data_IF_254728820623
#
_entry.id   IF_254728820623
#
_cell.length_a   1.000
_cell.length_b   1.000
_cell.length_c   1.000
_cell.angle_alpha   90.00
_cell.angle_beta   90.00
_cell.angle_gamma   90.00
#
_symmetry.space_group_name_H-M   'P 1'
#
loop_
_entity.id
_entity.type
_entity.pdbx_description
1 polymer ?
#
# COMPACT_ATOMS: atom_id res chain seq x y z
N UNK A 1 -27.20 35.31 -18.65
CA UNK A 1 -27.26 33.89 -19.22
C UNK A 1 -25.71 33.10 -18.37
N UNK A 2 -25.85 32.61 -17.41
CA UNK A 2 -24.82 31.85 -16.68
C UNK A 2 -23.33 31.15 -18.15
N UNK A 3 -22.16 32.04 -17.63
CA UNK A 3 -21.46 31.34 -18.49
C UNK A 3 -20.47 30.19 -18.33
N UNK A 4 -20.48 29.27 -18.79
CA UNK A 4 -19.37 27.77 -18.62
C UNK A 4 -18.37 28.33 -17.14
N UNK A 5 -17.43 29.27 -17.82
CA UNK A 5 -17.03 29.72 -16.95
C UNK A 5 -16.95 29.90 -15.03
N UNK A 6 -17.89 30.58 -15.18
CA UNK A 6 -18.61 30.98 -13.15
C UNK A 6 -19.40 29.58 -12.50
N UNK A 7 -19.37 28.80 -13.74
CA UNK A 7 -19.87 26.93 -13.02
C UNK A 7 -18.67 26.74 -12.85
N UNK A 8 -17.15 26.56 -13.55
CA UNK A 8 -16.08 26.42 -12.93
C UNK A 8 -15.20 27.19 -11.92
N UNK A 9 -15.47 28.25 -11.88
CA UNK A 9 -15.24 28.96 -10.87
C UNK A 9 -15.35 28.96 -9.35
N UNK A 10 -17.11 28.05 -9.20
CA UNK A 10 -17.59 27.76 -8.02
C UNK A 10 -17.16 26.68 -7.76
N UNK A 11 -16.78 25.80 -9.05
CA UNK A 11 -16.88 24.38 -8.37
C UNK A 11 -15.12 24.12 -8.01
N UNK A 12 -14.45 25.30 -7.96
CA UNK A 12 -12.81 25.09 -7.69
C UNK A 12 -12.75 25.88 -6.26
N UNK A 13 -13.60 25.96 -5.89
CA UNK A 13 -13.30 26.65 -3.58
C UNK A 13 -11.88 27.75 -4.18
N UNK A 14 -11.90 28.67 -5.09
CA UNK A 14 -10.68 29.41 -5.02
C UNK A 14 -10.65 30.78 -3.47
N UNK A 15 -9.46 30.83 -3.35
CA UNK A 15 -9.30 32.04 -2.19
C UNK A 15 -10.62 33.21 -2.81
N UNK A 16 -10.65 34.72 -1.19
CA UNK A 16 -11.59 34.96 -1.80
C UNK A 16 -11.05 36.14 -2.30
N UNK A 17 -9.62 36.65 -2.88
CA UNK A 17 -8.84 37.66 -3.47
C UNK A 17 -9.12 36.54 -5.10
N UNK A 18 -9.02 35.76 -5.54
CA UNK A 18 -9.13 34.78 -7.02
C UNK A 18 -10.33 35.00 -7.10
N UNK A 19 -11.16 34.78 -6.13
CA UNK A 19 -12.53 35.07 -6.41
C UNK A 19 -13.04 36.52 -7.08
N UNK A 20 -12.65 36.99 -6.43
CA UNK A 20 -13.28 38.35 -6.83
C UNK A 20 -12.71 39.13 -8.33
N UNK A 21 -11.47 38.69 -8.49
CA UNK A 21 -10.95 38.76 -9.85
C UNK A 21 -11.75 38.30 -10.89
N UNK A 22 -11.87 36.79 -10.64
CA UNK A 22 -12.79 36.42 -11.69
C UNK A 22 -14.02 36.83 -11.74
N UNK A 23 -14.28 37.19 -10.60
CA UNK A 23 -16.11 37.64 -10.55
C UNK A 23 -15.64 39.45 -11.37
N UNK A 24 -14.72 40.09 -11.03
CA UNK A 24 -14.47 40.77 -12.06
C UNK A 24 -14.56 41.07 -13.67
N UNK A 25 -13.50 39.81 -13.84
CA UNK A 25 -13.43 39.55 -15.24
C UNK A 25 -14.52 39.36 -16.18
N UNK A 26 -15.50 38.25 -15.17
CA UNK A 26 -16.47 37.84 -16.08
C UNK A 26 -17.44 38.92 -16.17
N UNK A 27 -17.83 40.23 -15.18
CA UNK A 27 -17.79 41.36 -15.48
C UNK A 27 -18.11 42.31 -16.66
N UNK A 28 -16.75 42.30 -16.77
CA UNK A 28 -15.91 43.26 -17.81
C UNK A 28 -16.37 42.21 -19.16
N UNK A 29 -16.10 40.69 -19.20
CA UNK A 29 -16.58 40.16 -20.24
C UNK A 29 -17.81 40.47 -20.72
N UNK A 30 -18.98 40.27 -20.36
CA UNK A 30 -20.19 40.22 -19.99
C UNK A 30 -20.68 41.88 -20.35
N UNK A 31 -20.00 43.02 -20.13
CA UNK A 31 -20.33 44.12 -20.71
C UNK A 31 -19.25 44.80 -22.00
N UNK A 32 -18.46 43.62 -22.53
CA UNK A 32 -17.93 44.01 -23.58
C UNK A 32 -16.60 44.75 -23.38
N UNK A 33 -16.03 44.55 -22.61
CA UNK A 33 -14.81 44.97 -21.61
C UNK A 33 -13.56 43.94 -21.87
N UNK A 34 -13.57 43.22 -23.50
CA UNK A 34 -12.36 41.79 -23.49
C UNK A 34 -11.08 42.54 -22.79
N UNK A 35 -10.41 43.57 -23.08
CA UNK A 35 -9.33 43.50 -22.68
C UNK A 35 -8.81 43.74 -21.22
N UNK A 36 -9.86 44.13 -20.29
CA UNK A 36 -9.83 44.18 -19.25
C UNK A 36 -10.64 42.72 -18.58
N UNK A 37 -11.38 42.21 -19.22
CA UNK A 37 -11.78 40.98 -18.24
C UNK A 37 -10.19 39.52 -18.59
N UNK A 38 -9.87 39.94 -19.64
CA UNK A 38 -8.43 39.19 -20.22
C UNK A 38 -6.80 39.81 -19.00
N UNK A 39 -7.02 40.91 -18.76
CA UNK A 39 -6.63 41.75 -17.59
C UNK A 39 -6.59 40.71 -16.11
N UNK A 40 -8.14 41.18 -15.80
CA UNK A 40 -8.68 40.35 -14.78
C UNK A 40 -8.70 38.66 -14.50
N UNK A 41 -8.66 38.16 -15.74
CA UNK A 41 -8.64 36.66 -16.13
C UNK A 41 -7.17 36.56 -15.26
N UNK A 42 -6.03 37.40 -16.08
CA UNK A 42 -4.51 36.77 -15.95
C UNK A 42 -4.05 37.15 -14.79
N UNK A 43 -4.47 38.18 -14.31
CA UNK A 43 -4.37 38.43 -12.79
C UNK A 43 -5.01 37.25 -11.61
N UNK A 44 -5.40 36.68 -12.02
CA UNK A 44 -6.42 35.01 -11.30
C UNK A 44 -5.54 34.65 -11.34
N UNK A 45 -4.82 34.35 -12.69
CA UNK A 45 -4.05 33.43 -13.05
C UNK A 45 -2.61 33.55 -11.76
N UNK A 46 -2.11 34.23 -12.16
CA UNK A 46 -0.68 34.90 -11.33
C UNK A 46 -0.87 35.11 -9.73
N UNK A 47 -2.26 35.53 -9.19
CA UNK A 47 -3.02 35.33 -7.71
C UNK A 47 -2.69 33.53 -7.38
N UNK A 48 -3.48 32.24 -8.06
CA UNK A 48 -2.93 30.94 -7.88
C UNK A 48 -1.89 31.02 -7.82
N UNK A 49 -0.82 30.89 -8.59
CA UNK A 49 0.51 30.46 -8.30
C UNK A 49 1.13 31.50 -7.53
N UNK A 50 1.07 32.42 -7.01
CA UNK A 50 1.62 32.96 -5.99
C UNK A 50 1.04 32.17 -4.48
N UNK A 51 0.08 32.09 -4.63
CA UNK A 51 -0.81 31.17 -3.33
C UNK A 51 -0.34 29.66 -3.30
N UNK A 52 -0.03 28.85 -4.39
CA UNK A 52 0.35 27.51 -4.58
C UNK A 52 2.00 27.69 -4.30
N UNK A 53 3.01 28.77 -4.44
CA UNK A 53 4.24 28.94 -4.19
C UNK A 53 4.48 29.19 -2.26
N UNK A 54 3.73 30.19 -1.76
CA UNK A 54 3.65 30.70 -0.13
C UNK A 54 2.87 29.39 0.17
N UNK A 55 2.16 28.51 -0.08
CA UNK A 55 1.53 27.64 0.80
C UNK A 55 1.95 26.05 0.51
N UNK A 56 3.02 26.07 -0.68
CA UNK A 56 3.67 24.96 -1.10
C UNK A 56 4.71 24.79 -0.59
N UNK A 57 5.42 23.08 -1.06
CA UNK A 57 6.91 22.73 -0.41
C UNK A 57 7.89 22.86 -0.93
N UNK A 58 8.90 23.73 -0.70
CA UNK A 58 10.16 24.25 -1.31
C UNK A 58 10.57 22.62 -2.03
N UNK A 59 10.64 23.02 -3.51
CA UNK A 59 11.52 21.68 -4.39
C UNK A 59 13.34 21.29 -3.74
N UNK A 60 13.36 19.94 -4.04
CA UNK A 60 14.43 19.39 -3.17
C UNK A 60 15.73 20.16 -3.32
N UNK A 61 15.71 20.34 -4.93
CA UNK A 61 17.24 20.80 -4.97
C UNK A 61 17.17 22.90 -4.94
N UNK A 62 16.22 23.07 -4.08
CA UNK A 62 16.49 24.72 -4.02
C UNK A 62 16.62 24.84 -2.48
N UNK A 63 17.73 25.37 -1.96
CA UNK A 63 18.12 25.95 -0.64
C UNK A 63 16.70 26.66 0.13
N UNK A 64 16.46 26.45 1.58
CA UNK A 64 15.84 26.93 2.31
C UNK A 64 15.91 28.68 1.81
N UNK A 65 17.18 29.13 1.98
CA UNK A 65 17.30 30.94 1.95
C UNK A 65 17.07 30.93 0.49
N UNK A 66 17.43 30.64 -0.44
CA UNK A 66 16.21 31.02 -1.59
C UNK A 66 15.08 30.67 -2.25
N UNK A 67 14.46 29.77 -1.10
CA UNK A 67 13.16 29.93 -0.81
C UNK A 67 12.75 30.93 -0.22
N UNK A 68 13.10 30.79 1.39
CA UNK A 68 12.46 32.54 2.02
C UNK A 68 12.31 33.57 0.80
N UNK A 69 13.53 34.02 0.31
CA UNK A 69 13.91 35.20 -0.59
C UNK A 69 12.74 34.75 -1.58
N UNK A 70 12.30 33.95 -2.14
CA UNK A 70 11.32 34.22 -2.74
C UNK A 70 10.00 34.65 -2.37
N UNK A 71 9.89 33.61 -1.54
CA UNK A 71 8.64 34.09 -0.69
C UNK A 71 8.51 36.08 -0.11
N UNK A 72 9.68 35.69 0.36
CA UNK A 72 9.76 37.71 0.67
C UNK A 72 9.34 38.59 -0.50
N UNK A 73 9.92 37.58 -1.23
CA UNK A 73 9.70 38.97 -3.11
C UNK A 73 8.33 39.11 -3.42
N UNK A 74 7.68 37.29 -3.52
CA UNK A 74 5.89 37.87 -3.55
C UNK A 74 5.42 38.59 -2.30
N UNK A 75 5.50 38.90 -1.22
CA UNK A 75 4.84 39.78 -0.41
C UNK A 75 4.67 41.17 -0.95
N UNK A 76 6.04 41.57 -2.00
CA UNK A 76 6.24 42.83 -1.97
C UNK A 76 5.30 43.04 -3.53
N UNK A 77 4.48 44.06 -3.16
CA UNK A 77 3.00 44.41 -3.87
C UNK A 77 3.98 44.94 -5.11
N UNK A 78 4.98 45.27 -5.31
CA UNK A 78 5.18 46.43 -7.11
C UNK A 78 5.82 45.37 -7.51
N UNK A 79 6.62 43.82 -7.23
CA UNK A 79 6.93 43.24 -7.88
C UNK A 79 6.93 41.70 -7.85
N UNK A 80 5.81 41.03 -7.10
CA UNK A 80 5.31 39.72 -6.96
C UNK A 80 5.02 39.57 -8.51
N UNK A 81 4.03 39.82 -9.07
CA UNK A 81 3.89 39.40 -10.31
C UNK A 81 4.87 39.14 -11.39
N UNK A 82 6.09 39.99 -11.34
CA UNK A 82 7.26 39.65 -11.95
C UNK A 82 8.08 38.55 -11.64
N UNK A 83 7.70 38.55 -10.13
CA UNK A 83 8.83 37.26 -9.54
C UNK A 83 7.70 36.02 -9.62
N UNK A 84 6.62 36.11 -9.97
CA UNK A 84 5.50 34.79 -9.75
C UNK A 84 6.17 34.48 -11.15
N UNK A 85 5.74 35.27 -12.34
CA UNK A 85 6.38 35.19 -13.90
C UNK A 85 7.86 34.26 -13.76
N UNK A 86 8.93 34.61 -13.29
CA UNK A 86 10.17 34.20 -13.26
C UNK A 86 9.78 32.88 -12.76
N UNK A 87 9.38 32.65 -11.75
CA UNK A 87 9.03 31.68 -10.96
C UNK A 87 8.54 30.01 -12.11
N UNK A 88 7.75 30.49 -12.48
CA UNK A 88 6.84 30.03 -13.51
C UNK A 88 7.68 29.57 -14.83
N UNK A 89 8.76 30.65 -14.87
CA UNK A 89 9.70 30.33 -16.34
C UNK A 89 10.88 29.57 -16.13
N UNK A 90 11.11 29.40 -14.69
CA UNK A 90 12.23 29.01 -13.91
C UNK A 90 12.43 27.44 -14.30
N UNK A 91 13.30 26.99 -15.10
CA UNK A 91 14.19 25.48 -15.88
C UNK A 91 15.16 25.05 -14.83
N UNK A 92 14.08 23.36 -14.90
CA UNK A 92 15.67 22.64 -14.20
C UNK A 92 17.19 23.08 -14.76
N UNK A 93 17.96 22.57 -14.29
CA UNK A 93 19.43 22.65 -15.09
C UNK A 93 20.30 21.44 -14.77
N UNK A 94 20.60 21.07 -15.62
CA UNK A 94 21.05 19.52 -15.27
C UNK A 94 22.20 19.67 -15.66
N UNK A 95 23.44 18.91 -14.93
CA UNK A 95 25.08 19.18 -15.46
C UNK A 95 24.74 17.74 -16.67
N UNK A 96 25.79 18.53 -17.71
CA UNK A 96 25.78 17.80 -19.20
C UNK A 96 27.17 16.75 -18.06
N UNK A 97 28.19 17.08 -17.74
CA UNK A 97 29.15 16.21 -17.10
C UNK A 97 28.48 14.72 -16.32
N UNK A 98 27.86 15.12 -15.29
CA UNK A 98 27.15 14.13 -14.34
C UNK A 98 25.93 13.50 -14.60
N UNK A 99 24.98 14.05 -15.83
CA UNK A 99 23.65 13.89 -16.43
C UNK A 99 23.31 13.86 -15.01
N UNK A 100 23.62 14.65 -13.94
CA UNK A 100 22.37 15.05 -12.86
C UNK A 100 21.67 16.19 -12.49
N UNK A 101 20.61 16.51 -12.41
CA UNK A 101 19.77 17.38 -12.06
C UNK A 101 20.24 18.47 -10.91
N UNK A 102 21.11 19.58 -10.77
CA UNK A 102 21.74 20.49 -9.80
C UNK A 102 20.66 21.56 -9.58
N UNK A 103 19.50 21.45 -10.55
CA UNK A 103 18.71 22.78 -9.82
C UNK A 103 17.05 22.62 -10.25
N UNK A 104 16.28 22.18 -9.28
CA UNK A 104 14.82 22.22 -9.69
C UNK A 104 14.31 22.96 -10.05
N UNK A 105 13.35 23.43 -10.97
CA UNK A 105 11.81 24.37 -10.91
C UNK A 105 11.52 24.67 -9.77
N UNK A 106 10.75 25.90 -10.12
CA UNK A 106 9.80 26.10 -9.14
C UNK A 106 8.36 25.21 -9.70
N UNK A 107 7.70 25.57 -10.66
CA UNK A 107 6.78 24.72 -10.95
C UNK A 107 7.17 23.61 -11.83
N UNK A 108 6.58 21.79 -11.79
CA UNK A 108 6.52 21.21 -12.42
C UNK A 108 5.70 20.97 -13.88
N UNK A 109 6.30 21.74 -14.71
CA UNK A 109 5.60 21.81 -15.87
C UNK A 109 6.33 21.50 -17.04
N UNK A 110 5.81 21.36 -18.27
CA UNK A 110 6.61 20.96 -19.69
C UNK A 110 6.86 22.62 -20.13
N UNK A 111 8.03 22.67 -20.97
CA UNK A 111 8.44 23.31 -21.36
C UNK A 111 7.29 24.20 -22.33
N UNK A 112 6.28 23.29 -23.69
CA UNK A 112 4.99 23.72 -23.57
C UNK A 112 4.44 24.10 -23.10
N UNK A 113 4.09 24.32 -22.15
CA UNK A 113 3.16 24.84 -21.38
C UNK A 113 3.87 26.10 -20.60
N UNK A 114 5.04 26.27 -20.28
CA UNK A 114 5.99 27.59 -20.26
C UNK A 114 5.74 28.18 -21.47
N UNK A 115 5.50 28.30 -22.47
CA UNK A 115 5.30 28.94 -23.63
C UNK A 115 4.23 29.14 -23.80
N UNK A 116 3.00 28.73 -23.51
CA UNK A 116 1.92 28.74 -23.37
C UNK A 116 1.33 30.16 -22.62
N UNK A 117 2.20 29.85 -21.28
CA UNK A 117 1.83 30.65 -20.39
C UNK A 117 2.58 32.20 -20.51
N UNK A 118 3.71 32.12 -21.21
CA UNK A 118 4.32 33.37 -21.99
C UNK A 118 3.39 33.67 -22.58
N UNK A 119 2.82 33.22 -24.19
CA UNK A 119 2.01 33.85 -24.81
C UNK A 119 0.53 34.45 -24.17
N UNK A 120 0.45 33.99 -23.18
CA UNK A 120 -0.95 34.65 -22.14
C UNK A 120 -0.65 35.86 -21.92
N UNK A 121 0.98 36.15 -20.93
CA UNK A 121 1.48 37.02 -20.92
C UNK A 121 1.91 38.22 -21.92
N UNK A 122 1.68 37.70 -22.94
CA UNK A 122 2.04 38.88 -24.19
C UNK A 122 0.75 39.73 -24.33
N UNK A 123 -0.25 38.67 -24.50
CA UNK A 123 -1.54 39.27 -24.32
C UNK A 123 -2.03 40.07 -23.73
N UNK A 124 -1.99 39.72 -21.91
CA UNK A 124 -2.09 40.85 -21.07
C UNK A 124 -1.22 42.14 -21.10
N UNK A 125 -0.39 41.82 -21.47
CA UNK A 125 0.81 43.39 -22.17
C UNK A 125 0.07 43.87 -22.97
N UNK A 126 -0.35 43.35 -24.53
CA UNK A 126 -1.36 44.38 -25.04
C UNK A 126 -2.52 44.78 -25.00
N UNK A 127 -3.22 43.71 -24.13
CA UNK A 127 -4.65 45.55 -23.31
C UNK A 127 -3.81 46.10 -21.89
N UNK A 128 -2.61 46.08 -21.21
CA UNK A 128 -2.38 47.05 -20.32
C UNK A 128 -1.53 48.42 -21.18
N UNK A 129 -1.08 48.03 -22.09
CA UNK A 129 -0.26 48.89 -22.98
C UNK A 129 -1.46 49.62 -23.94
N UNK A 130 -2.00 48.76 -24.27
CA UNK A 130 -3.05 49.55 -25.02
C UNK A 130 -2.18 49.74 -27.16
N UNK A 131 -2.10 48.53 -26.96
CA UNK A 131 -1.20 47.81 -28.69
C UNK A 131 -1.96 47.81 -29.32
N UNK A 132 -2.18 47.68 -30.70
CA UNK A 132 -2.48 47.47 -31.84
C UNK A 132 -3.36 46.69 -32.16
N UNK A 133 -2.62 45.47 -31.22
CA UNK A 133 -3.49 44.12 -31.35
C UNK A 133 -4.83 43.65 -30.95
N UNK A 134 -5.86 43.01 -31.79
CA UNK A 134 -7.09 43.08 -31.59
C UNK A 134 -7.22 41.81 -30.50
N UNK A 135 -8.04 42.23 -29.28
CA UNK A 135 -8.63 41.47 -28.22
C UNK A 135 -9.98 41.53 -28.35
N UNK A 136 -10.70 40.66 -28.34
CA UNK A 136 -12.05 40.20 -28.73
C UNK A 136 -12.49 38.85 -27.97
N UNK A 137 -13.58 38.76 -27.60
CA UNK A 137 -14.45 37.41 -26.47
C UNK A 137 -13.59 36.05 -26.89
N UNK A 138 -12.82 36.18 -28.34
CA UNK A 138 -12.65 34.25 -28.57
C UNK A 138 -11.48 34.47 -27.69
N UNK A 139 -10.39 35.80 -27.48
CA UNK A 139 -9.43 35.92 -26.61
C UNK A 139 -9.32 35.58 -25.47
N UNK A 140 -10.64 35.73 -24.66
CA UNK A 140 -10.89 35.48 -23.23
C UNK A 140 -11.80 34.28 -22.94
N UNK A 141 -12.24 33.18 -24.04
CA UNK A 141 -12.76 32.13 -23.79
C UNK A 141 -11.80 31.22 -24.18
N UNK A 142 -10.65 31.30 -25.49
CA UNK A 142 -9.80 30.45 -25.32
C UNK A 142 -8.64 30.51 -23.95
N UNK A 143 -8.39 31.91 -23.25
CA UNK A 143 -7.60 31.87 -22.13
C UNK A 143 -8.31 30.92 -20.86
N UNK A 144 -9.66 31.60 -21.07
CA UNK A 144 -10.32 30.70 -19.92
C UNK A 144 -10.34 28.92 -20.04
N UNK A 145 -10.67 29.12 -21.37
CA UNK A 145 -10.37 27.38 -21.70
C UNK A 145 -8.81 26.96 -21.22
N UNK A 146 -8.01 27.54 -21.30
CA UNK A 146 -6.35 27.27 -21.03
C UNK A 146 -6.61 27.43 -19.58
N UNK A 147 -7.05 27.70 -18.71
CA UNK A 147 -7.20 27.91 -17.31
C UNK A 147 -7.64 26.54 -16.48
N UNK A 148 -9.19 26.27 -17.69
CA UNK A 148 -10.24 24.72 -17.29
C UNK A 148 -8.72 23.79 -17.35
N UNK A 149 -8.10 23.77 -18.74
CA UNK A 149 -7.31 22.36 -19.25
C UNK A 149 -6.13 22.42 -18.71
N UNK A 150 -5.65 22.86 -17.58
CA UNK A 150 -3.97 23.57 -17.58
C UNK A 150 -3.62 23.64 -16.20
N UNK A 151 -5.06 24.28 -15.52
CA UNK A 151 -4.60 24.55 -13.85
C UNK A 151 -4.47 23.70 -12.75
N UNK A 152 -4.36 22.49 -13.65
CA UNK A 152 -4.93 21.29 -12.13
C UNK A 152 -3.07 20.96 -12.55
N UNK A 153 -2.64 21.08 -13.81
CA UNK A 153 -1.07 20.43 -14.29
C UNK A 153 -0.04 21.52 -13.56
N UNK A 154 -0.37 22.97 -13.29
CA UNK A 154 0.92 23.95 -12.97
C UNK A 154 0.71 23.47 -11.12
N UNK A 155 1.85 22.36 -10.92
CA UNK A 155 1.80 22.28 -9.26
C UNK A 155 3.12 22.57 -9.15
N UNK A 156 3.84 22.49 -8.17
CA UNK A 156 5.13 22.76 -7.23
C UNK A 156 6.09 21.55 -7.43
N UNK A 157 7.30 21.77 -8.22
CA UNK A 157 8.12 20.48 -8.02
C UNK A 157 8.60 20.24 -6.54
N UNK A 158 8.03 18.97 -6.46
CA UNK A 158 7.76 17.85 -5.51
C UNK A 158 6.43 18.05 -4.75
N UNK A 159 5.55 18.60 -5.48
CA UNK A 159 4.23 18.33 -5.09
C UNK A 159 3.52 17.14 -4.60
N UNK A 160 2.65 16.62 -4.09
CA UNK A 160 1.26 15.53 -4.10
C UNK A 160 1.17 14.64 -5.61
N UNK A 161 1.33 15.74 -6.61
CA UNK A 161 0.70 14.89 -8.24
C UNK A 161 2.30 14.25 -8.32
N UNK A 162 2.81 15.41 -8.29
CA UNK A 162 4.54 14.83 -9.02
C UNK A 162 5.10 13.52 -8.14
N UNK A 163 4.67 13.44 -6.73
CA UNK A 163 5.30 12.34 -6.31
C UNK A 163 4.65 11.30 -6.47
N UNK A 164 3.41 11.11 -6.58
CA UNK A 164 2.60 10.12 -7.40
C UNK A 164 3.29 9.49 -8.59
N UNK A 165 3.17 10.93 -9.65
CA UNK A 165 4.18 10.25 -10.83
C UNK A 165 5.45 9.45 -11.18
N UNK A 166 6.21 9.99 -9.83
CA UNK A 166 7.81 9.64 -9.28
C UNK A 166 7.76 8.37 -8.87
N UNK A 167 6.67 7.67 -8.06
CA UNK A 167 6.48 6.16 -7.99
C UNK A 167 5.63 5.66 -8.14
N UNK A 168 5.27 6.19 -9.64
CA UNK A 168 4.51 4.67 -10.40
C UNK A 168 5.94 4.92 -11.69
N UNK A 169 6.06 6.00 -11.70
CA UNK A 169 7.39 5.56 -12.73
C UNK A 169 8.39 4.57 -11.92
N UNK A 170 8.82 4.60 -10.70
CA UNK A 170 9.68 3.49 -10.03
C UNK A 170 9.47 2.02 -10.21
N UNK A 171 8.37 1.86 -10.39
CA UNK A 171 7.64 0.45 -10.57
C UNK A 171 7.31 0.17 -11.98
N UNK A 172 8.30 1.07 -12.88
CA UNK A 172 7.68 0.64 -14.36
C UNK A 172 9.08 -0.05 -14.57
N UNK A 173 8.72 -1.33 -14.42
CA UNK A 173 9.94 -2.13 -15.01
C UNK A 173 11.12 -2.11 -16.21
N UNK A 174 10.34 -1.24 -17.38
CA UNK A 174 10.91 -0.82 -18.51
C UNK A 174 11.45 0.13 -18.81
N UNK A 175 11.58 1.42 -17.43
CA UNK A 175 12.44 2.61 -17.27
C UNK A 175 13.27 2.36 -15.88
N UNK A 176 12.66 1.54 -14.77
CA UNK A 176 14.16 1.46 -13.37
C UNK A 176 13.95 0.16 -13.36
N UNK A 177 14.74 -0.19 -12.01
CA UNK A 177 15.55 -1.47 -12.15
C UNK A 177 14.75 -2.07 -11.25
N UNK A 178 14.15 -3.07 -11.37
CA UNK A 178 13.50 -3.83 -10.07
C UNK A 178 13.41 -3.65 -8.88
N UNK A 179 15.11 -4.02 -8.92
CA UNK A 179 15.54 -3.69 -7.25
C UNK A 179 16.01 -1.99 -7.06
N UNK A 180 15.54 -1.06 -7.64
CA UNK A 180 15.96 0.03 -7.08
C UNK A 180 15.00 0.66 -5.38
N UNK A 181 15.99 0.94 -4.78
CA UNK A 181 15.13 1.61 -3.37
C UNK A 181 14.40 2.73 -3.67
N UNK A 182 13.02 2.53 -3.02
CA UNK A 182 12.01 3.33 -3.03
C UNK A 182 11.82 4.07 -1.90
N UNK A 183 12.53 3.79 -0.53
CA UNK A 183 12.56 4.60 0.36
C UNK A 183 13.19 6.23 0.41
N UNK A 184 13.24 6.26 -1.03
CA UNK A 184 14.09 7.67 -1.21
C UNK A 184 12.38 8.70 -1.19
N UNK A 185 11.52 7.96 -2.03
CA UNK A 185 10.20 8.35 -2.54
C UNK A 185 9.39 8.75 -1.78
N UNK A 186 9.68 7.30 -0.93
CA UNK A 186 9.09 7.18 0.52
C UNK A 186 8.44 8.44 1.28
N UNK A 187 10.27 8.82 1.86
CA UNK A 187 10.41 9.62 2.31
C UNK A 187 10.58 11.18 1.80
N UNK A 188 10.12 11.47 1.05
CA UNK A 188 9.36 12.46 0.26
C UNK A 188 8.19 13.03 0.99
N UNK A 189 6.90 11.82 0.85
CA UNK A 189 5.72 11.98 1.38
C UNK A 189 5.54 12.98 2.46
N UNK A 190 6.15 13.15 3.35
CA UNK A 190 6.16 13.93 4.44
C UNK A 190 6.40 15.46 4.42
N UNK A 191 6.79 15.78 3.20
CA UNK A 191 7.44 17.19 2.68
C UNK A 191 6.51 17.42 1.33
N UNK A 192 6.15 16.19 0.90
CA UNK A 192 5.47 16.48 -0.45
C UNK A 192 4.15 16.46 -0.44
N UNK A 193 2.96 16.18 0.51
CA UNK A 193 2.02 16.13 0.88
C UNK A 193 1.75 16.96 2.37
N UNK A 194 0.77 17.57 2.28
CA UNK A 194 -0.26 18.39 3.11
C UNK A 194 -1.10 16.87 4.11
N UNK A 195 -0.63 16.96 5.19
CA UNK A 195 -1.45 16.16 6.17
C UNK A 195 -2.81 16.20 5.83
N UNK A 196 -3.42 17.09 5.47
CA UNK A 196 -5.10 16.96 5.07
C UNK A 196 -5.11 16.42 3.36
N UNK A 197 -4.27 15.85 2.86
CA UNK A 197 -4.83 15.70 1.70
C UNK A 197 -3.68 14.12 1.43
N UNK A 198 -3.19 13.35 2.92
CA UNK A 198 -3.00 12.62 2.65
C UNK A 198 -3.63 11.04 2.23
N UNK A 199 -4.89 11.27 2.96
CA UNK A 199 -5.97 10.41 2.05
C UNK A 199 -6.50 10.50 0.87
N UNK A 200 -6.31 11.72 0.56
CA UNK A 200 -6.38 11.78 -1.42
C UNK A 200 -5.24 11.17 -1.98
N UNK A 201 -4.02 11.40 -1.72
CA UNK A 201 -2.50 10.80 -2.24
C UNK A 201 -2.41 9.42 -1.93
N UNK A 202 -3.02 8.72 -1.25
CA UNK A 202 -2.95 7.20 -0.77
C UNK A 202 -3.80 6.52 -2.21
N UNK A 203 -5.37 7.44 -1.88
CA UNK A 203 -5.99 6.78 -2.87
C UNK A 203 -5.69 6.83 -3.73
N UNK A 204 -4.76 8.16 -4.61
CA UNK A 204 -5.01 8.03 -5.87
C UNK A 204 -3.80 6.86 -6.16
N UNK A 205 -2.73 7.16 -5.51
CA UNK A 205 -1.82 6.05 -5.48
C UNK A 205 -1.65 4.66 -5.61
N UNK A 206 -2.90 4.44 -4.83
CA UNK A 206 -2.99 3.33 -4.38
C UNK A 206 -3.99 2.52 -5.73
N UNK A 207 -4.40 3.64 -5.98
CA UNK A 207 -6.25 3.10 -7.08
C UNK A 207 -5.42 3.81 -8.18
N UNK A 208 -4.74 4.24 -8.61
CA UNK A 208 -3.42 4.36 -9.97
C UNK A 208 -3.39 3.25 -10.86
N UNK A 209 -3.90 3.55 -12.40
CA UNK A 209 -4.17 2.27 -13.50
C UNK A 209 -2.52 1.24 -13.38
N UNK A 210 -1.93 2.49 -13.00
CA UNK A 210 -0.44 1.32 -12.75
C UNK A 210 -0.47 -0.01 -12.17
N UNK A 211 -1.46 0.04 -11.27
CA UNK A 211 -1.41 -0.98 -10.24
C UNK A 211 -2.82 -2.36 -11.00
N UNK A 212 -3.35 -2.02 -11.94
CA UNK A 212 -4.29 -2.80 -12.21
C UNK A 212 -4.50 -4.19 -12.49
N UNK A 213 -3.04 -4.75 -12.91
CA UNK A 213 -2.66 -6.27 -13.34
C UNK A 213 -2.51 -6.88 -11.89
N UNK A 214 -3.33 -7.27 -10.75
CA UNK A 214 -3.71 -7.78 -9.32
C UNK A 214 -2.82 -6.86 -8.78
N UNK A 215 -3.09 -7.48 -7.00
CA UNK A 215 -2.70 -7.23 -6.31
C UNK A 215 -0.86 -7.29 -6.17
N UNK A 216 -0.48 -5.86 -7.21
CA UNK A 216 0.64 -6.46 -7.02
C UNK A 216 1.96 -6.53 -6.22
N UNK A 217 2.65 -7.01 -6.28
CA UNK A 217 3.46 -6.87 -4.90
C UNK A 217 4.38 -5.70 -5.21
N UNK A 218 4.55 -5.15 -5.99
CA UNK A 218 5.23 -3.73 -5.79
C UNK A 218 3.66 -2.80 -4.72
N UNK A 219 2.81 -2.97 -4.40
CA UNK A 219 1.98 -2.48 -3.70
C UNK A 219 2.44 -3.06 -2.21
N UNK A 220 2.82 -4.12 -1.72
CA UNK A 220 2.94 -4.64 -0.86
C UNK A 220 4.31 -4.18 -0.65
N UNK A 221 5.29 -4.59 -0.85
CA UNK A 221 6.66 -3.54 -1.40
C UNK A 221 7.06 -1.89 -0.84
N UNK A 222 5.74 -1.33 -1.40
CA UNK A 222 5.34 0.08 -1.33
C UNK A 222 4.65 0.75 0.38
N UNK A 223 3.88 -0.31 0.95
CA UNK A 223 3.46 -0.47 2.23
C UNK A 223 4.11 -0.91 3.27
N UNK A 224 4.82 -1.72 2.74
CA UNK A 224 5.89 -2.10 3.77
C UNK A 224 7.11 -1.44 4.24
N UNK A 225 7.33 -0.78 3.01
CA UNK A 225 8.84 0.59 3.14
C UNK A 225 7.99 1.66 3.49
N UNK A 226 6.81 2.24 3.50
CA UNK A 226 6.25 3.30 4.31
C UNK A 226 5.92 2.46 5.70
N UNK A 227 5.55 1.78 6.15
CA UNK A 227 5.48 1.60 7.46
C UNK A 227 7.36 1.88 8.28
N UNK A 228 7.63 1.03 7.26
CA UNK A 228 9.49 1.56 7.96
C UNK A 228 9.69 3.07 8.08
N UNK A 229 9.78 3.45 6.66
CA UNK A 229 10.46 4.45 6.88
C UNK A 229 9.91 6.18 6.89
N UNK A 230 8.44 5.86 6.86
CA UNK A 230 7.50 7.01 7.52
C UNK A 230 7.14 7.54 8.68
N UNK A 231 6.54 8.29 9.32
CA UNK A 231 6.54 8.55 10.68
C UNK A 231 4.89 8.26 10.74
N UNK A 232 4.02 7.78 11.28
CA UNK A 232 2.70 7.02 11.60
C UNK A 232 1.86 7.89 11.15
N UNK A 233 1.67 9.01 11.40
CA UNK A 233 0.60 10.11 10.74
C UNK A 233 0.49 10.09 8.76
N UNK A 234 1.58 9.42 8.75
CA UNK A 234 1.71 9.35 7.30
C UNK A 234 1.11 8.19 6.50
N UNK A 235 0.97 7.15 7.76
CA UNK A 235 0.54 5.73 6.89
C UNK A 235 -0.85 5.31 7.44
N UNK A 236 -1.13 6.36 8.66
CA UNK A 236 -2.69 6.27 9.47
C UNK A 236 -4.04 6.10 7.78
N UNK A 237 -3.82 7.06 6.57
CA UNK A 237 -5.23 6.99 5.57
C UNK A 237 -4.95 5.68 4.76
N UNK A 238 -3.37 5.32 4.88
CA UNK A 238 -2.96 3.99 3.76
C UNK A 238 -3.65 2.57 4.78
N UNK A 239 -3.33 2.74 6.02
CA UNK A 239 -3.67 1.87 6.72
C UNK A 239 -5.58 1.58 6.26
N UNK A 240 -5.83 2.85 6.85
CA UNK A 240 -7.91 2.80 6.68
C UNK A 240 -7.96 1.80 5.28
N UNK A 241 -7.45 2.33 3.65
CA UNK A 241 -7.55 2.19 2.81
C UNK A 241 -7.33 0.43 2.87
N UNK A 242 -6.51 -0.27 3.03
CA UNK A 242 -5.81 -1.52 3.31
C UNK A 242 -6.67 -2.33 3.98
N UNK A 243 -7.42 -1.96 5.40
CA UNK A 243 -8.19 -2.63 5.87
C UNK A 243 -9.63 -2.56 5.04
N UNK A 244 -9.78 -1.58 4.38
CA UNK A 244 -11.35 -1.56 3.69
C UNK A 244 -10.96 -2.64 2.36
N UNK A 245 -9.98 -3.42 2.09
CA UNK A 245 -9.58 -4.17 1.30
C UNK A 245 -9.06 -5.39 1.76
N UNK A 246 -9.78 -6.21 1.99
CA UNK A 246 -9.73 -7.61 2.26
C UNK A 246 -8.43 -8.22 1.10
N UNK A 247 -8.57 -8.13 0.00
CA UNK A 247 -7.60 -8.97 -0.43
C UNK A 247 -6.30 -8.45 -0.48
N UNK A 248 -5.98 -7.04 -0.27
CA UNK A 248 -4.66 -6.58 0.34
C UNK A 248 -4.24 -7.05 1.58
N UNK A 249 -5.34 -6.55 2.44
CA UNK A 249 -5.00 -6.40 4.29
C UNK A 249 -4.66 -8.67 3.89
N UNK A 250 -5.10 -9.31 3.01
CA UNK A 250 -4.91 -11.07 3.77
C UNK A 250 -3.26 -11.15 2.77
N UNK A 251 -3.35 -10.40 1.91
CA UNK A 251 -2.08 -10.69 0.89
C UNK A 251 -0.50 -9.94 1.74
N UNK A 252 -0.64 -8.76 2.08
CA UNK A 252 -0.10 -8.38 2.74
C UNK A 252 0.10 -9.31 4.42
N UNK A 253 -0.33 -9.04 5.40
CA UNK A 253 -0.51 -9.87 6.29
C UNK A 253 0.35 -11.36 5.90
N UNK A 254 -0.05 -12.13 4.77
CA UNK A 254 0.87 -13.27 4.69
C UNK A 254 2.15 -13.03 4.47
N UNK A 255 2.46 -11.68 4.08
CA UNK A 255 3.76 -11.59 3.77
C UNK A 255 4.45 -11.06 4.27
N UNK A 256 4.32 -10.20 4.96
CA UNK A 256 4.16 -9.52 6.44
C UNK A 256 3.57 -9.62 8.04
N UNK A 257 3.64 -10.85 8.04
CA UNK A 257 2.92 -10.99 9.37
C UNK A 257 2.94 -10.43 10.75
N UNK A 258 4.48 -9.96 10.46
CA UNK A 258 5.33 -8.73 12.09
C UNK A 258 4.75 -7.71 11.93
N UNK A 259 3.99 -7.03 10.72
CA UNK A 259 3.21 -6.10 10.70
C UNK A 259 2.04 -5.67 11.52
N UNK A 260 1.69 -7.10 12.03
CA UNK A 260 0.32 -6.70 12.08
C UNK A 260 -0.42 -5.54 13.12
N UNK A 261 0.83 -5.15 14.50
CA UNK A 261 0.58 -3.87 15.29
C UNK A 261 0.27 -2.56 14.54
N UNK A 262 1.10 -2.60 13.28
CA UNK A 262 1.31 -1.23 12.15
C UNK A 262 -0.65 -1.06 12.15
N UNK A 263 -1.29 -1.60 12.01
CA UNK A 263 -2.98 -1.67 11.37
C UNK A 263 -3.83 -1.58 12.69
N UNK A 264 -3.28 -1.21 14.03
CA UNK A 264 -4.17 -0.95 14.89
C UNK A 264 -5.96 -1.78 14.96
N UNK A 265 -5.74 -2.85 14.79
CA UNK A 265 -6.93 -3.73 14.97
C UNK A 265 -7.65 -3.40 15.97
N UNK A 266 -9.37 -3.39 16.08
CA UNK A 266 -10.20 -3.01 17.21
C UNK A 266 -10.18 -4.45 17.18
N UNK A 267 -10.92 -4.91 18.83
CA UNK A 267 -11.37 -6.49 19.20
C UNK A 267 -12.16 -7.21 17.83
N UNK A 268 -13.24 -6.40 17.57
CA UNK A 268 -14.09 -6.71 16.49
C UNK A 268 -13.50 -6.53 15.17
N UNK A 269 -12.53 -6.17 14.77
CA UNK A 269 -11.54 -6.60 13.55
C UNK A 269 -10.87 -7.84 13.58
N UNK A 270 -10.39 -7.75 14.86
CA UNK A 270 -9.71 -9.33 14.81
C UNK A 270 -10.39 -10.25 15.02
N UNK A 271 -11.86 -10.44 15.67
CA UNK A 271 -12.34 -11.07 15.21
C UNK A 271 -12.61 -11.37 14.05
N UNK A 272 -13.44 -10.47 13.29
CA UNK A 272 -14.00 -10.58 11.85
C UNK A 272 -12.64 -10.85 10.96
N UNK A 273 -11.61 -10.74 11.08
CA UNK A 273 -10.29 -11.08 10.32
C UNK A 273 -9.89 -12.74 10.48
N UNK A 274 -10.07 -13.23 11.50
CA UNK A 274 -9.85 -14.56 12.21
C UNK A 274 -10.82 -15.38 11.48
N UNK A 275 -12.10 -15.58 11.58
CA UNK A 275 -13.38 -15.65 11.26
C UNK A 275 -13.56 -15.85 9.81
N UNK A 276 -13.09 -14.63 8.94
CA UNK A 276 -13.46 -14.83 7.42
C UNK A 276 -11.93 -14.60 7.18
N UNK A 277 -10.76 -13.92 6.98
CA UNK A 277 -10.12 -13.81 6.02
C UNK A 277 -8.94 -14.78 6.62
N UNK A 278 -8.75 -15.31 7.51
CA UNK A 278 -7.26 -15.90 7.93
C UNK A 278 -7.27 -17.22 7.28
N UNK A 279 -8.64 -18.15 6.77
CA UNK A 279 -8.35 -19.25 6.10
C UNK A 279 -8.38 -18.61 4.24
N UNK A 280 -7.89 -17.43 4.00
CA UNK A 280 -7.22 -16.63 2.56
C UNK A 280 -6.34 -16.68 2.70
N UNK A 281 -5.38 -16.28 3.64
CA UNK A 281 -4.01 -15.88 3.45
C UNK A 281 -3.24 -17.31 3.18
N UNK A 282 -1.70 -17.00 2.59
CA UNK A 282 -1.39 -18.23 2.04
C UNK A 282 -0.21 -18.75 3.53
N UNK A 283 0.07 -18.07 3.98
CA UNK A 283 0.60 -18.13 5.02
C UNK A 283 -0.25 -18.12 7.00
N UNK A 284 -1.07 -19.22 6.58
CA UNK A 284 -1.99 -18.93 7.78
C UNK A 284 -1.52 -19.17 9.05
N UNK A 285 -0.44 -20.25 9.49
CA UNK A 285 -0.13 -20.37 10.53
C UNK A 285 1.34 -18.71 11.31
N UNK A 286 1.94 -18.51 10.35
CA UNK A 286 2.59 -17.57 10.67
C UNK A 286 1.69 -15.70 10.93
N UNK A 287 0.05 -15.79 10.10
CA UNK A 287 -0.37 -14.75 10.54
C UNK A 287 -1.25 -15.29 11.98
N UNK A 288 -1.38 -16.11 12.20
CA UNK A 288 -2.35 -16.52 13.57
C UNK A 288 -1.19 -16.49 14.73
N UNK A 289 0.12 -17.21 14.17
CA UNK A 289 1.27 -17.00 15.51
C UNK A 289 1.14 -15.22 15.66
N UNK A 290 0.99 -14.37 14.85
CA UNK A 290 1.67 -13.09 15.01
C UNK A 290 0.33 -12.42 15.87
N UNK A 291 -0.82 -12.54 15.78
CA UNK A 291 -2.12 -12.16 16.31
C UNK A 291 -2.09 -12.60 17.66
N UNK A 292 -1.70 -13.87 17.98
CA UNK A 292 -1.32 -14.55 19.19
C UNK A 292 -0.35 -14.04 20.15
N UNK A 293 0.80 -13.97 19.82
CA UNK A 293 2.26 -13.49 20.38
C UNK A 293 1.90 -12.28 20.53
N UNK A 294 0.86 -11.23 19.98
CA UNK A 294 0.70 -9.73 20.04
C UNK A 294 -0.15 -10.03 21.17
N UNK A 295 -0.96 -10.64 21.04
CA UNK A 295 -2.35 -10.81 22.57
C UNK A 295 -3.62 -10.51 21.82
N UNK A 296 -3.74 -10.60 21.01
CA UNK A 296 -4.56 -9.51 19.85
C UNK A 296 -6.29 -10.63 19.99
N UNK A 297 -5.31 -11.79 20.10
CA UNK A 297 -6.88 -12.97 20.14
C UNK A 297 -7.39 -13.24 21.65
N UNK A 298 -8.54 -12.68 22.34
CA UNK A 298 -9.00 -12.83 23.47
C UNK A 298 -8.15 -14.27 24.25
N UNK A 299 -7.97 -14.74 24.88
CA UNK A 299 -7.73 -15.86 25.72
C UNK A 299 -9.21 -16.66 25.40
N UNK A 300 -10.03 -16.78 25.66
CA UNK A 300 -11.61 -17.38 25.68
C UNK A 300 -12.07 -17.53 24.21
N UNK A 301 -11.55 -16.48 22.88
CA UNK A 301 -11.60 -17.18 21.58
C UNK A 301 -10.29 -18.15 21.03
N UNK A 302 -9.41 -18.27 22.20
CA UNK A 302 -7.86 -18.81 21.37
C UNK A 302 -8.25 -19.88 20.53
N UNK A 303 -9.26 -21.40 21.09
CA UNK A 303 -9.21 -22.34 20.45
C UNK A 303 -10.19 -22.08 19.25
N UNK A 304 -11.42 -21.24 19.49
CA UNK A 304 -12.23 -21.43 18.30
C UNK A 304 -11.63 -20.83 17.07
N UNK A 305 -10.11 -19.97 17.29
CA UNK A 305 -9.31 -18.91 16.05
C UNK A 305 -8.59 -20.37 15.91
N UNK A 306 -8.14 -21.19 16.37
CA UNK A 306 -6.97 -22.34 15.88
C UNK A 306 -8.05 -23.40 15.71
N UNK A 307 -9.00 -23.56 15.68
CA UNK A 307 -9.90 -24.78 15.05
C UNK A 307 -10.01 -24.56 13.66
N UNK A 308 -10.34 -22.77 13.14
CA UNK A 308 -10.31 -22.53 11.88
C UNK A 308 -9.24 -22.57 11.07
N UNK A 309 -7.99 -22.33 11.73
CA UNK A 309 -7.08 -22.23 11.33
C UNK A 309 -6.60 -24.14 10.50
N UNK A 310 -6.88 -24.66 11.70
CA UNK A 310 -6.69 -26.25 11.69
C UNK A 310 -7.31 -26.55 10.43
N UNK A 311 -8.38 -26.25 10.42
CA UNK A 311 -9.61 -27.27 9.58
C UNK A 311 -8.85 -26.56 8.12
N UNK A 312 -8.43 -25.42 7.64
CA UNK A 312 -8.12 -24.90 6.74
C UNK A 312 -6.57 -24.96 6.45
N UNK A 313 -5.51 -25.70 6.91
CA UNK A 313 -4.41 -25.59 6.57
C UNK A 313 -3.86 -27.96 5.60
N UNK A 314 -3.18 -27.13 5.03
CA UNK A 314 -2.90 -28.79 4.15
C UNK A 314 -1.31 -29.10 4.67
N UNK A 315 -0.41 -27.96 5.00
CA UNK A 315 0.66 -28.00 5.33
C UNK A 315 1.59 -28.20 6.87
N UNK A 316 2.15 -27.89 7.68
CA UNK A 316 2.53 -27.08 9.32
C UNK A 316 3.53 -26.16 8.68
N UNK A 317 3.56 -25.25 7.67
CA UNK A 317 4.77 -24.25 7.80
C UNK A 317 4.76 -23.50 8.47
N UNK A 318 5.95 -23.88 9.63
CA UNK A 318 6.08 -22.33 10.63
C UNK A 318 7.55 -22.50 11.00
N UNK A 319 8.02 -21.17 11.16
CA UNK A 319 9.36 -21.10 11.78
C UNK A 319 9.70 -21.75 13.04
N UNK A 320 10.47 -21.13 13.86
CA UNK A 320 11.27 -21.94 15.35
C UNK A 320 10.31 -21.02 15.78
N UNK A 321 9.48 -19.63 16.00
CA UNK A 321 9.42 -18.43 16.84
C UNK A 321 7.74 -19.03 16.81
N UNK A 322 6.84 -18.91 15.63
CA UNK A 322 5.72 -19.04 15.17
C UNK A 322 5.21 -20.85 16.13
N UNK A 323 6.21 -21.55 15.84
CA UNK A 323 5.89 -23.37 16.49
C UNK A 323 5.98 -22.77 17.55
N UNK A 324 7.11 -22.28 18.78
CA UNK A 324 7.14 -22.21 20.03
C UNK A 324 5.42 -21.34 20.61
N UNK A 325 4.98 -20.40 19.75
CA UNK A 325 3.74 -19.62 19.79
C UNK A 325 2.66 -20.37 19.72
N UNK A 326 2.39 -21.33 18.85
CA UNK A 326 1.48 -21.98 18.73
C UNK A 326 1.35 -23.30 19.45
N UNK A 327 2.66 -24.15 20.46
CA UNK A 327 2.63 -24.80 21.19
C UNK A 327 2.49 -24.13 22.44
N UNK A 328 2.45 -23.07 22.83
CA UNK A 328 2.14 -22.38 24.13
C UNK A 328 0.81 -22.23 24.42
N UNK A 329 -0.04 -22.08 23.13
CA UNK A 329 -1.74 -21.64 22.94
C UNK A 329 -2.18 -22.96 22.46
N UNK A 330 -1.89 -24.13 23.04
CA UNK A 330 -2.33 -25.72 22.92
C UNK A 330 -3.02 -25.90 21.46
N UNK A 331 -1.68 -25.47 20.37
CA UNK A 331 -1.87 -26.25 18.92
C UNK A 331 -2.00 -27.56 18.94
N UNK A 332 -1.26 -28.32 19.50
CA UNK A 332 -1.61 -29.80 19.53
C UNK A 332 -2.26 -30.13 20.04
N UNK A 333 -3.20 -29.93 20.87
CA UNK A 333 -4.82 -30.08 21.56
C UNK A 333 -5.44 -29.94 20.02
N UNK A 334 -5.62 -28.81 20.04
CA UNK A 334 -6.53 -28.52 18.60
C UNK A 334 -6.35 -29.23 17.34
N UNK A 335 -4.96 -29.52 17.27
CA UNK A 335 -4.72 -30.34 16.23
C UNK A 335 -5.27 -32.21 15.97
N UNK A 336 -5.05 -32.67 17.73
CA UNK A 336 -5.76 -33.77 17.84
C UNK A 336 -7.43 -33.54 17.69
N UNK A 337 -8.24 -32.59 18.14
CA UNK A 337 -9.25 -33.18 18.26
C UNK A 337 -9.68 -32.80 16.68
N UNK A 338 -9.05 -32.47 15.83
CA UNK A 338 -9.72 -31.66 14.28
C UNK A 338 -9.34 -32.90 13.69
N UNK A 339 -8.14 -33.43 13.78
CA UNK A 339 -7.80 -34.21 12.24
C UNK A 339 -7.14 -35.86 13.02
N UNK A 340 -6.79 -35.64 13.88
CA UNK A 340 -6.45 -37.50 14.62
C UNK A 340 -8.05 -37.99 15.51
N UNK A 341 -8.33 -37.34 15.91
CA UNK A 341 -9.90 -37.74 16.66
C UNK A 341 -10.56 -37.40 15.41
N UNK A 342 -11.03 -37.50 14.26
CA UNK A 342 -11.66 -36.97 13.20
C UNK A 342 -12.22 -38.57 12.70
N UNK A 343 -13.18 -38.75 12.54
CA UNK A 343 -14.03 -39.96 12.00
C UNK A 343 -13.62 -40.26 10.81
N UNK A 344 -13.00 -39.85 9.83
CA UNK A 344 -12.62 -39.82 8.32
C UNK A 344 -10.73 -40.37 9.04
N UNK A 345 -10.80 -40.22 10.17
CA UNK A 345 -8.97 -40.63 9.88
C UNK A 345 -8.95 -42.20 9.80
N UNK A 346 -9.91 -42.81 10.39
CA UNK A 346 -10.13 -44.24 10.49
C UNK A 346 -11.24 -45.26 10.14
N UNK A 347 -12.15 -44.42 9.58
CA UNK A 347 -13.69 -44.94 8.74
C UNK A 347 -13.72 -44.96 7.01
N UNK A 348 -14.39 -45.68 6.67
CA UNK A 348 -14.45 -45.85 4.97
C UNK A 348 -13.02 -45.90 4.56
N UNK A 349 -13.16 -44.66 3.49
CA UNK A 349 -12.25 -43.95 2.66
C UNK A 349 -11.11 -43.72 3.22
N UNK A 350 -10.71 -43.89 4.09
CA UNK A 350 -9.83 -43.08 5.04
C UNK A 350 -8.14 -42.61 4.69
N UNK A 351 -7.67 -43.71 3.82
CA UNK A 351 -6.58 -42.92 3.30
C UNK A 351 -6.81 -42.25 2.11
N UNK A 352 -7.78 -41.89 1.62
CA UNK A 352 -7.52 -40.65 0.67
C UNK A 352 -7.84 -39.63 1.74
N UNK A 353 -8.58 -39.57 2.53
CA UNK A 353 -8.86 -38.32 3.50
C UNK A 353 -7.02 -38.05 4.23
N UNK A 354 -6.50 -39.00 4.50
CA UNK A 354 -5.34 -38.89 5.60
C UNK A 354 -4.10 -38.50 4.47
N UNK A 355 -4.25 -39.08 2.87
CA UNK A 355 -3.36 -38.43 2.04
C UNK A 355 -3.26 -37.19 1.49
N UNK A 356 -4.30 -36.50 1.52
CA UNK A 356 -4.51 -35.19 1.25
C UNK A 356 -3.81 -33.73 2.62
N UNK A 357 -3.55 -34.97 3.58
CA UNK A 357 -2.97 -33.90 4.85
C UNK A 357 -1.90 -35.18 5.53
N UNK A 358 -1.15 -35.76 4.48
CA UNK A 358 -0.03 -36.58 5.05
C UNK A 358 1.08 -35.66 5.70
N UNK A 359 1.31 -34.69 4.41
CA UNK A 359 2.34 -33.45 5.39
C UNK A 359 2.43 -32.82 6.19
N UNK A 360 1.02 -32.21 6.35
CA UNK A 360 0.19 -31.51 7.83
C UNK A 360 0.82 -32.92 8.97
N UNK A 361 0.29 -33.98 8.91
CA UNK A 361 0.16 -34.91 9.85
C UNK A 361 1.55 -35.12 10.02
N UNK A 362 2.32 -35.37 9.56
CA UNK A 362 4.15 -36.01 9.36
C UNK A 362 4.91 -34.90 10.27
N UNK A 363 4.51 -33.56 9.52
CA UNK A 363 4.82 -32.46 10.05
C UNK A 363 4.68 -32.09 11.55
N UNK A 364 3.27 -32.01 12.00
CA UNK A 364 3.48 -31.85 13.61
C UNK A 364 4.06 -33.37 14.20
N UNK A 365 3.53 -34.44 14.09
CA UNK A 365 3.82 -35.81 14.47
C UNK A 365 5.42 -35.40 14.86
N UNK A 366 6.38 -34.61 13.70
CA UNK A 366 8.05 -34.99 13.68
C UNK A 366 8.41 -33.86 15.17
N UNK A 367 7.02 -32.47 15.22
CA UNK A 367 7.71 -30.93 15.90
C UNK A 367 7.22 -31.26 17.23
N UNK A 368 6.25 -32.68 17.18
CA UNK A 368 5.34 -32.33 18.83
C UNK A 368 5.81 -33.70 19.39
N UNK A 369 5.89 -33.58 20.95
CA UNK A 369 5.99 -34.95 21.89
C UNK A 369 5.40 -35.63 21.74
N UNK A 370 5.87 -37.26 21.60
CA UNK A 370 5.40 -38.14 21.40
C UNK A 370 4.20 -38.41 21.87
N UNK A 371 2.92 -38.84 21.56
CA UNK A 371 1.84 -38.74 22.34
C UNK A 371 0.88 -39.99 22.13
N UNK A 372 0.41 -40.80 23.21
CA UNK A 372 -0.26 -41.82 23.07
C UNK A 372 -1.24 -42.16 22.30
N UNK A 373 -2.44 -41.11 22.08
CA UNK A 373 -3.52 -41.13 21.26
C UNK A 373 -2.88 -40.96 19.82
N UNK A 374 -2.16 -40.44 19.32
CA UNK A 374 -1.70 -39.99 17.92
C UNK A 374 -1.52 -41.68 17.72
N UNK A 375 -0.36 -42.30 18.41
CA UNK A 375 0.34 -43.62 17.94
C UNK A 375 -0.77 -44.31 17.98
N UNK A 376 -1.28 -44.73 18.80
CA UNK A 376 -2.93 -45.46 18.92
C UNK A 376 -3.58 -45.14 17.36
N UNK A 377 -4.05 -43.75 17.07
CA UNK A 377 -4.84 -43.60 15.80
C UNK A 377 -3.59 -43.98 14.75
N UNK A 378 -2.31 -43.59 14.60
CA UNK A 378 -1.71 -44.45 13.40
C UNK A 378 -2.02 -45.88 13.32
N UNK A 379 -1.96 -46.61 14.56
CA UNK A 379 -1.90 -48.51 14.44
C UNK A 379 -3.03 -48.52 14.23
N UNK A 380 -4.17 -47.89 14.38
CA UNK A 380 -5.55 -48.09 13.81
C UNK A 380 -5.82 -47.92 12.58
N UNK A 381 -5.39 -47.32 11.69
CA UNK A 381 -4.84 -46.09 10.66
C UNK A 381 -3.99 -47.83 9.80
N UNK A 382 -3.31 -48.28 10.10
CA UNK A 382 -2.12 -49.14 9.24
C UNK A 382 -2.75 -50.81 9.81
N UNK A 383 -3.73 -50.47 10.93
CA UNK A 383 -4.30 -52.01 10.51
C UNK A 383 -5.02 -52.51 9.77
N UNK A 384 -5.65 -51.40 9.14
CA UNK A 384 -6.75 -51.52 7.77
C UNK A 384 -6.13 -51.92 6.20
N UNK A 385 -6.86 -53.17 5.63
CA UNK A 385 -6.16 -53.17 4.10
C UNK A 385 -5.87 -52.08 3.72
N UNK A 386 -6.55 -51.02 3.23
CA UNK A 386 -6.49 -49.43 2.71
C UNK A 386 -6.17 -48.68 3.93
N UNK A 387 -4.57 -48.25 3.64
CA UNK A 387 -4.04 -47.49 4.47
C UNK A 387 -3.76 -46.44 3.35
N UNK A 388 -2.89 -45.48 4.15
CA UNK A 388 -2.17 -44.66 3.49
C UNK A 388 -0.54 -44.67 2.93
N UNK A 389 -0.41 -44.54 1.83
CA UNK A 389 0.65 -44.89 1.80
C UNK A 389 1.95 -43.77 1.52
N UNK A 390 0.85 -42.79 1.48
CA UNK A 390 1.92 -40.96 1.26
C UNK A 390 2.09 -40.83 2.58
N UNK A 391 1.65 -40.88 3.97
CA UNK A 391 1.62 -40.74 4.98
C UNK A 391 3.20 -41.34 5.46
N UNK A 392 2.70 -42.45 4.96
CA UNK A 392 4.26 -43.76 6.10
C UNK A 392 5.43 -43.14 5.11
N UNK A 393 5.92 -42.59 3.79
CA UNK A 393 6.51 -42.44 3.05
C UNK A 393 7.31 -40.96 3.85
N UNK A 394 6.12 -40.01 4.17
CA UNK A 394 6.77 -39.33 5.10
C UNK A 394 7.59 -39.74 6.45
N UNK A 395 7.31 -40.84 6.93
CA UNK A 395 7.40 -40.84 8.38
C UNK A 395 9.11 -41.21 8.04
N UNK A 396 9.64 -41.81 6.88
CA UNK A 396 11.27 -41.98 6.38
C UNK A 396 12.06 -40.86 7.05
N UNK A 397 10.97 -39.85 7.09
CA UNK A 397 12.32 -38.19 7.33
C UNK A 397 12.76 -38.10 9.03
N UNK A 398 11.76 -38.96 9.65
CA UNK A 398 11.92 -38.57 11.21
C UNK A 398 11.59 -39.91 11.80
N UNK A 399 11.23 -40.79 12.22
CA UNK A 399 10.90 -41.95 12.26
C UNK A 399 12.07 -42.78 12.05
N UNK A 400 13.72 -42.63 12.24
CA UNK A 400 14.51 -43.06 12.23
C UNK A 400 15.00 -44.42 13.57
N UNK A 401 15.76 -44.98 13.46
CA UNK A 401 15.84 -45.58 14.71
C UNK A 401 16.51 -44.98 15.90
N UNK A 402 17.62 -44.14 15.35
CA UNK A 402 18.12 -43.64 16.73
C UNK A 402 17.14 -42.33 17.18
N UNK A 403 16.12 -42.40 16.49
CA UNK A 403 15.39 -40.52 16.73
C UNK A 403 15.27 -40.97 18.19
N UNK A 404 14.98 -39.90 18.78
CA UNK A 404 14.42 -40.13 20.60
C UNK A 404 12.73 -40.55 20.47
N UNK A 405 11.97 -39.64 19.08
CA UNK A 405 10.80 -39.81 18.75
C UNK A 405 9.91 -41.05 18.78
N UNK A 406 11.25 -41.44 18.32
CA UNK A 406 10.72 -43.32 17.51
C UNK A 406 10.93 -44.21 18.84
N UNK A 407 11.92 -43.74 19.59
CA UNK A 407 11.99 -44.76 20.89
C UNK A 407 10.89 -44.28 22.05
N UNK A 408 10.45 -42.99 21.96
CA UNK A 408 9.25 -42.95 22.76
C UNK A 408 7.95 -43.30 22.18
N UNK A 409 7.92 -43.37 20.74
CA UNK A 409 6.35 -43.84 20.44
C UNK A 409 6.85 -45.73 20.41
N UNK A 410 8.13 -45.96 20.77
CA UNK A 410 7.94 -47.57 20.85
C UNK A 410 7.98 -47.69 22.06
N UNK A 411 8.26 -47.17 22.67
CA UNK A 411 7.78 -47.17 24.69
C UNK A 411 6.18 -47.15 24.69
N UNK A 412 5.60 -46.33 24.33
CA UNK A 412 4.07 -46.88 24.22
C UNK A 412 3.64 -47.50 23.55
N UNK A 413 4.22 -48.24 22.51
CA UNK A 413 3.38 -49.47 21.71
C UNK A 413 3.94 -50.53 22.82
N UNK A 414 4.84 -50.79 23.31
CA UNK A 414 4.64 -51.69 24.06
C UNK A 414 4.34 -51.72 25.71
N UNK A 415 4.63 -50.51 26.05
CA UNK A 415 3.59 -50.18 27.17
C UNK A 415 1.94 -50.66 27.28
N UNK A 416 1.53 -50.45 26.33
CA UNK A 416 0.02 -50.68 26.21
C UNK A 416 -0.06 -52.24 25.11
N UNK A 417 0.77 -52.80 25.10
CA UNK A 417 0.80 -53.91 24.42
C UNK A 417 -0.06 -54.34 23.08
N UNK A 418 0.45 -53.12 22.64
CA UNK A 418 -0.34 -52.96 21.14
C UNK A 418 0.09 -53.83 20.07
N UNK A 419 -0.25 -54.82 19.00
CA UNK A 419 0.24 -55.23 17.95
C UNK A 419 0.42 -54.49 16.90
N UNK A 420 1.90 -54.47 16.52
CA UNK A 420 2.29 -53.40 15.72
C UNK A 420 2.08 -53.78 14.20
N UNK A 421 1.33 -53.15 13.16
CA UNK A 421 1.27 -53.43 12.00
C UNK A 421 2.19 -53.92 11.08
N UNK A 422 2.25 -54.33 9.89
CA UNK A 422 3.38 -54.85 8.83
C UNK A 422 4.06 -53.96 8.50
N UNK A 423 3.36 -52.79 7.70
CA UNK A 423 3.84 -51.68 7.36
C UNK A 423 4.34 -50.36 8.27
N UNK A 424 3.93 -50.85 9.73
CA UNK A 424 4.89 -49.93 10.50
C UNK A 424 5.81 -50.32 11.42
N UNK A 425 6.35 -51.60 11.23
CA UNK A 425 7.07 -52.55 11.67
C UNK A 425 8.73 -51.96 11.43
N UNK A 426 8.68 -51.26 10.15
CA UNK A 426 9.80 -50.91 9.91
C UNK A 426 10.81 -50.38 10.81
N UNK A 427 9.85 -49.19 11.56
CA UNK A 427 10.28 -47.97 12.35
C UNK A 427 9.87 -48.61 13.92
N UNK A 428 9.25 -49.46 14.35
CA UNK A 428 8.74 -49.76 16.12
C UNK A 428 9.40 -51.08 16.62
N UNK A 429 9.44 -51.83 15.74
CA UNK A 429 9.88 -53.49 15.40
C UNK A 429 10.90 -53.42 16.23
#
# INVERSE_FOLDING_TARGET
MKLKIESWIAENNFSEDVSVLFTDAVTCYKAGANRASLLFSYLALLTILKERIISGTKPSLITQGEWDNLIAKLHNEDQWESNVFDAVQRREKIDMTTRSRTKDPIFNITENLRQQIRYWKDRRNDCAHYKDNIIDNSHVESFWNFLQSNLSKITIEGGMQSLINKMVRHFDYTVTPPDKDITPLVKEIEFSVERSKLNEFWNNLLNSGAYTVGLSHQMLILTNRSLEASRDFVNVPMIAIIKENNEYLRGFLSEHPDKVLSFNFTPEEVRKFWTTQLKHCQNKLAVLSSFLRNGLIPPDEINDAMEIAVKSINEYVTDVSDHLTLQANGFFSVFKSEIIRSHSFARGLAFLWVNERADLIADVIEKYPADEETILRLVEHYSRPESSDWLIKRFDRFLLPAAPITADYKAILIQKGVAIPAKLQAYFS
#
